data_IF_845472764028
#
_entry.id   IF_845472764028
#
_cell.length_a   1.000
_cell.length_b   1.000
_cell.length_c   1.000
_cell.angle_alpha   90.00
_cell.angle_beta   90.00
_cell.angle_gamma   90.00
#
_symmetry.space_group_name_H-M   'P 1'
#
loop_
_entity.id
_entity.type
_entity.pdbx_description
1 polymer ?
#
# COMPACT_ATOMS: atom_id res chain seq x y z
N UNK A 1 -45.45 51.07 45.23
CA UNK A 1 -44.16 51.19 44.47
C UNK A 1 -42.89 51.45 45.13
N UNK A 2 -42.05 49.79 45.64
CA UNK A 2 -41.87 49.03 44.38
C UNK A 2 -42.00 47.79 45.38
N UNK A 3 -42.78 46.96 44.79
CA UNK A 3 -41.41 45.51 43.60
C UNK A 3 -40.42 45.26 43.70
N UNK A 4 -40.18 43.88 44.27
CA UNK A 4 -40.74 42.73 44.47
C UNK A 4 -39.77 41.38 45.08
N UNK A 5 -40.69 40.55 45.51
CA UNK A 5 -39.82 39.46 46.33
C UNK A 5 -40.09 38.37 45.05
N UNK A 6 -39.79 37.00 45.66
CA UNK A 6 -38.82 36.47 46.23
C UNK A 6 -38.00 35.38 45.22
N UNK A 7 -36.73 34.55 45.52
CA UNK A 7 -36.57 32.80 45.49
C UNK A 7 -35.11 32.55 45.83
N UNK A 8 -35.04 32.53 47.16
CA UNK A 8 -34.40 31.10 47.33
C UNK A 8 -33.08 30.44 46.65
N UNK A 9 -31.83 30.68 47.06
CA UNK A 9 -30.88 29.24 47.01
C UNK A 9 -30.22 28.99 47.97
N UNK A 10 -30.72 27.85 48.72
CA UNK A 10 -29.65 26.95 50.08
C UNK A 10 -28.21 27.26 50.28
N UNK A 11 -27.65 26.68 50.68
CA UNK A 11 -25.94 26.56 51.19
C UNK A 11 -25.28 27.88 50.94
N UNK A 12 -24.97 28.60 52.68
CA UNK A 12 -24.24 29.15 52.70
C UNK A 12 -22.88 28.46 52.98
N UNK A 13 -21.80 28.81 52.94
CA UNK A 13 -20.42 29.00 53.97
C UNK A 13 -19.60 27.65 52.87
N UNK A 14 -18.59 28.19 52.06
CA UNK A 14 -17.36 27.94 52.12
C UNK A 14 -16.75 27.88 53.53
N UNK A 15 -15.69 27.11 53.98
CA UNK A 15 -14.70 26.63 53.82
C UNK A 15 -13.62 26.04 53.11
N UNK A 16 -12.39 26.56 52.47
CA UNK A 16 -11.38 26.27 51.84
C UNK A 16 -10.37 25.14 52.25
N UNK A 17 -10.44 23.81 51.90
CA UNK A 17 -8.81 22.94 52.04
C UNK A 17 -8.69 23.62 50.92
N UNK A 18 -7.03 24.20 51.03
CA UNK A 18 -6.07 24.16 50.18
C UNK A 18 -5.86 23.11 49.03
N UNK A 19 -5.42 22.67 48.06
CA UNK A 19 -5.06 21.58 47.32
C UNK A 19 -3.60 21.12 48.07
N UNK A 20 -3.42 19.82 48.25
CA UNK A 20 -2.16 19.24 48.54
C UNK A 20 -1.40 18.83 47.06
N UNK A 21 -0.18 19.71 47.28
CA UNK A 21 0.67 20.32 45.92
C UNK A 21 1.88 18.66 45.57
N UNK A 22 1.21 18.14 45.48
CA UNK A 22 1.70 16.88 44.85
C UNK A 22 1.31 15.71 44.34
N UNK A 23 0.66 15.74 43.77
CA UNK A 23 -0.44 14.74 42.56
C UNK A 23 -0.49 14.99 41.69
N UNK A 24 -0.05 14.78 40.46
CA UNK A 24 -0.48 15.57 38.72
C UNK A 24 -2.06 14.80 38.64
N UNK A 25 -3.17 15.60 38.99
CA UNK A 25 -4.32 15.07 38.13
C UNK A 25 -4.03 14.87 36.80
N UNK A 26 -4.72 13.44 37.05
CA UNK A 26 -4.80 12.48 35.75
C UNK A 26 -6.03 12.36 35.31
N UNK A 27 -7.46 12.99 35.76
CA UNK A 27 -8.82 13.67 35.57
C UNK A 27 -8.88 15.02 35.64
N UNK A 28 -8.28 15.49 34.53
CA UNK A 28 -8.93 16.81 33.91
C UNK A 28 -8.65 17.16 32.32
N UNK A 29 -9.10 15.89 31.24
CA UNK A 29 -9.43 16.73 29.76
C UNK A 29 -9.83 16.08 29.18
N UNK A 30 -11.15 15.50 29.30
CA UNK A 30 -12.17 15.40 27.93
C UNK A 30 -12.09 16.07 27.09
N UNK A 31 -11.27 16.47 26.21
CA UNK A 31 -11.12 18.10 25.54
C UNK A 31 -12.55 18.21 24.88
N UNK A 32 -12.87 19.46 25.08
CA UNK A 32 -13.38 19.87 24.02
C UNK A 32 -13.08 20.58 22.37
N UNK A 33 -12.11 19.13 22.00
CA UNK A 33 -11.41 19.52 20.72
C UNK A 33 -11.26 18.84 19.65
N UNK A 34 -12.43 18.76 19.25
CA UNK A 34 -13.05 18.46 18.05
C UNK A 34 -12.63 18.86 17.12
N UNK A 35 -13.21 20.22 16.66
CA UNK A 35 -12.87 21.23 16.23
C UNK A 35 -11.01 21.83 15.81
N UNK A 36 -10.23 21.61 16.98
CA UNK A 36 -8.86 21.44 17.03
C UNK A 36 -8.11 20.60 16.05
N UNK A 37 -8.80 18.98 16.76
CA UNK A 37 -8.60 18.41 16.31
C UNK A 37 -8.70 18.12 14.31
N UNK A 38 -10.20 18.50 13.92
CA UNK A 38 -10.20 18.94 12.31
C UNK A 38 -9.29 19.26 11.88
N UNK A 39 -9.14 20.69 12.14
CA UNK A 39 -7.77 21.95 11.84
C UNK A 39 -6.77 21.32 11.20
N UNK A 40 -5.98 20.39 12.62
CA UNK A 40 -4.74 19.97 12.46
C UNK A 40 -5.08 18.54 11.53
N UNK A 41 -5.74 17.98 10.98
CA UNK A 41 -5.99 17.21 9.80
C UNK A 41 -6.18 17.52 8.62
N UNK A 42 -7.03 18.62 8.64
CA UNK A 42 -7.03 19.05 7.45
C UNK A 42 -6.14 20.30 6.63
N UNK A 43 -5.41 20.57 7.71
CA UNK A 43 -4.12 21.40 7.75
C UNK A 43 -3.24 20.56 6.91
N UNK A 44 -2.84 19.70 7.91
CA UNK A 44 -1.49 18.36 7.59
C UNK A 44 -1.84 17.91 6.40
N UNK A 45 -3.29 17.87 5.69
CA UNK A 45 -3.35 17.30 4.40
C UNK A 45 -3.14 18.42 3.27
N UNK A 46 -3.72 19.15 3.13
CA UNK A 46 -3.52 20.07 2.29
C UNK A 46 -1.99 20.93 2.45
N UNK A 47 -1.21 20.61 3.36
CA UNK A 47 0.33 20.81 3.68
C UNK A 47 0.99 19.91 2.66
N UNK A 48 0.29 18.72 2.97
CA UNK A 48 1.33 17.35 2.08
C UNK A 48 0.35 17.44 0.81
N UNK A 49 -0.62 18.05 0.35
CA UNK A 49 -0.50 17.84 -1.09
C UNK A 49 -0.14 18.97 -1.62
N UNK A 50 -0.01 20.39 -1.12
CA UNK A 50 0.30 21.30 -1.98
C UNK A 50 2.02 20.98 -1.81
N UNK A 51 2.77 19.96 -1.20
CA UNK A 51 4.06 20.16 -1.57
C UNK A 51 4.40 18.45 -2.34
N UNK A 52 3.11 17.96 -2.29
CA UNK A 52 3.83 16.68 -2.82
C UNK A 52 4.02 16.02 -2.00
N UNK A 53 3.95 16.04 -0.80
CA UNK A 53 4.56 14.90 -0.10
C UNK A 53 3.71 14.28 0.73
N UNK A 54 4.07 13.54 1.66
CA UNK A 54 3.34 12.67 2.82
C UNK A 54 2.96 13.39 3.71
N UNK A 55 2.01 12.87 4.32
CA UNK A 55 1.80 13.55 5.60
C UNK A 55 2.21 13.35 6.91
N UNK A 56 2.73 14.40 7.55
CA UNK A 56 3.28 14.33 8.88
C UNK A 56 3.35 13.19 9.43
N UNK A 57 4.23 12.86 10.66
CA UNK A 57 3.47 11.79 12.21
C UNK A 57 2.72 12.38 12.71
N UNK A 58 2.64 13.54 12.62
CA UNK A 58 2.13 14.49 13.84
C UNK A 58 0.44 14.26 13.27
N UNK A 59 0.09 14.82 11.87
CA UNK A 59 -1.01 14.61 11.25
C UNK A 59 -1.42 13.06 11.29
N UNK A 60 -0.69 12.49 11.04
CA UNK A 60 -1.08 10.81 11.06
C UNK A 60 -1.77 10.10 12.29
N UNK A 61 -1.12 10.80 13.19
CA UNK A 61 -1.46 10.45 14.74
C UNK A 61 -2.91 11.18 14.81
N UNK A 62 -2.84 12.59 14.77
CA UNK A 62 -3.80 13.11 14.71
C UNK A 62 -5.46 12.76 14.03
N UNK A 63 -5.23 12.34 12.69
CA UNK A 63 -6.16 11.00 12.00
C UNK A 63 -6.23 9.83 13.30
N UNK A 64 -5.25 8.78 13.20
CA UNK A 64 -5.26 7.53 14.02
C UNK A 64 -6.46 7.94 15.64
N UNK A 65 -5.90 9.38 15.81
CA UNK A 65 -7.21 9.55 17.14
C UNK A 65 -8.52 9.97 17.00
N UNK A 66 -8.45 10.53 15.83
CA UNK A 66 -10.45 10.59 15.08
C UNK A 66 -10.82 9.50 14.54
N UNK A 67 -10.59 8.33 14.03
CA UNK A 67 -10.38 7.02 14.17
C UNK A 67 -10.80 6.22 15.27
N UNK A 68 -9.83 6.46 16.33
CA UNK A 68 -10.17 5.36 17.65
C UNK A 68 -11.64 6.20 18.48
N UNK A 69 -11.17 7.81 18.38
CA UNK A 69 -12.66 8.34 18.72
C UNK A 69 -14.19 7.77 18.05
N UNK A 70 -13.87 7.30 17.14
CA UNK A 70 -15.31 6.61 16.34
C UNK A 70 -15.49 5.65 16.67
N UNK A 71 -14.39 4.94 16.90
CA UNK A 71 -14.43 3.03 17.40
C UNK A 71 -14.47 3.52 18.57
N UNK A 72 -14.19 3.96 19.68
CA UNK A 72 -14.77 3.23 20.74
C UNK A 72 -13.65 2.32 21.29
N UNK A 73 -14.35 1.56 21.50
CA UNK A 73 -13.34 0.06 22.67
C UNK A 73 -12.78 -0.72 21.67
N UNK A 74 -13.45 -0.41 20.65
CA UNK A 74 -12.51 -1.16 19.19
C UNK A 74 -11.06 -0.36 18.69
N UNK A 75 -11.38 0.77 18.85
CA UNK A 75 -10.09 1.66 18.58
C UNK A 75 -8.41 1.36 19.29
N UNK A 76 -8.54 0.67 20.12
CA UNK A 76 -6.99 0.46 20.70
C UNK A 76 -6.28 0.76 20.40
N UNK A 77 -5.74 -0.26 19.53
CA UNK A 77 -4.33 -0.26 18.45
C UNK A 77 -3.95 1.48 18.32
N UNK A 78 -5.13 2.07 17.36
CA UNK A 78 -5.40 3.78 16.59
C UNK A 78 -5.12 4.29 18.18
N UNK A 79 -5.30 4.56 19.41
CA UNK A 79 -5.41 5.13 20.19
C UNK A 79 -3.82 4.54 20.99
N UNK A 80 -3.54 3.86 20.83
CA UNK A 80 -2.34 3.45 21.26
C UNK A 80 -1.31 4.42 20.24
N UNK A 81 -1.48 3.98 19.02
CA UNK A 81 -0.29 5.01 18.22
C UNK A 81 -0.66 6.36 18.27
N UNK A 82 -1.92 6.71 18.19
CA UNK A 82 -2.29 8.49 18.30
C UNK A 82 -1.43 8.81 19.65
N UNK A 83 -1.07 7.94 20.66
CA UNK A 83 -0.62 8.59 21.89
C UNK A 83 1.19 8.20 22.00
N UNK A 84 1.45 7.77 21.25
CA UNK A 84 3.13 6.79 20.80
C UNK A 84 3.63 7.15 19.51
N UNK A 85 2.74 6.77 18.45
CA UNK A 85 3.34 6.83 16.82
C UNK A 85 3.58 5.43 16.51
N UNK A 86 4.03 4.07 17.71
CA UNK A 86 3.51 3.26 17.71
C UNK A 86 2.97 2.21 17.25
N UNK A 87 2.96 1.16 16.11
CA UNK A 87 2.16 0.44 15.69
C UNK A 87 2.53 0.29 14.39
N UNK A 88 2.76 -1.39 13.78
CA UNK A 88 2.94 -1.49 11.95
C UNK A 88 1.45 -1.51 11.67
N UNK A 89 1.23 -1.44 10.50
CA UNK A 89 0.19 -1.24 9.37
C UNK A 89 -0.58 -2.61 9.61
N UNK A 90 0.05 -3.81 9.49
CA UNK A 90 -0.43 -4.76 9.79
C UNK A 90 -1.29 -5.01 11.44
N UNK A 91 -0.76 -4.42 12.04
CA UNK A 91 -1.88 -3.96 13.70
C UNK A 91 -2.37 -2.76 13.66
N UNK A 92 -2.68 -2.22 12.64
CA UNK A 92 -3.51 -1.26 12.95
C UNK A 92 -4.83 -1.06 11.98
N UNK A 93 -4.50 -1.78 10.58
CA UNK A 93 -5.42 -2.14 9.53
C UNK A 93 -6.67 -2.56 9.56
N UNK A 94 -6.63 -3.49 10.85
CA UNK A 94 -8.16 -4.06 10.64
C UNK A 94 -9.23 -2.82 11.53
N UNK A 95 -8.79 -2.33 12.39
CA UNK A 95 -9.82 -1.05 12.76
C UNK A 95 -9.60 0.27 12.19
N UNK A 96 -8.80 0.85 11.43
CA UNK A 96 -9.29 1.55 9.97
C UNK A 96 -10.08 0.88 9.03
N UNK A 97 -9.60 0.35 8.66
CA UNK A 97 -10.56 -0.99 7.51
C UNK A 97 -12.15 -1.20 7.88
N UNK A 98 -12.29 -1.02 9.03
CA UNK A 98 -13.50 -1.11 9.75
C UNK A 98 -14.24 -0.04 9.50
N UNK A 99 -13.99 1.11 10.16
CA UNK A 99 -14.21 2.39 9.53
C UNK A 99 -14.40 2.65 8.08
N UNK A 100 -13.19 2.42 7.31
CA UNK A 100 -12.83 2.26 5.96
C UNK A 100 -14.32 1.90 4.68
N UNK A 101 -14.64 0.62 5.27
CA UNK A 101 -15.67 -0.40 4.31
C UNK A 101 -16.92 0.11 5.15
N UNK A 102 -17.09 0.22 5.93
CA UNK A 102 -18.68 1.02 6.71
C UNK A 102 -19.46 1.73 4.94
N UNK A 103 -20.41 1.68 4.70
CA UNK A 103 -21.31 2.26 3.80
C UNK A 103 -21.79 3.41 4.10
N UNK A 104 -21.58 3.89 5.36
CA UNK A 104 -22.53 5.16 6.12
C UNK A 104 -20.65 6.19 6.13
N UNK A 105 -19.70 5.69 6.39
CA UNK A 105 -18.72 6.88 6.03
C UNK A 105 -18.32 7.81 5.53
N UNK A 106 -18.17 9.00 6.52
CA UNK A 106 -17.96 9.64 5.23
C UNK A 106 -16.99 9.78 4.37
N UNK A 107 -17.24 10.79 3.48
CA UNK A 107 -15.52 10.49 2.01
C UNK A 107 -14.89 11.75 2.99
N UNK A 108 -14.84 12.25 3.54
CA UNK A 108 -13.96 12.73 4.02
C UNK A 108 -13.10 11.85 5.10
N UNK A 109 -13.96 11.23 5.81
CA UNK A 109 -12.97 10.74 7.28
C UNK A 109 -12.80 8.94 6.03
N UNK A 110 -12.77 8.60 5.22
CA UNK A 110 -12.43 7.92 3.80
C UNK A 110 -11.11 8.68 3.30
N UNK A 111 -11.01 9.92 2.60
CA UNK A 111 -10.03 10.63 2.83
C UNK A 111 -9.07 10.63 3.44
N UNK A 112 -9.37 10.59 5.22
CA UNK A 112 -8.22 10.79 6.13
C UNK A 112 -7.66 9.60 6.13
N UNK A 113 -8.65 8.35 5.65
CA UNK A 113 -7.95 6.44 6.17
C UNK A 113 -7.24 6.67 4.97
N UNK A 114 -6.96 7.34 3.71
CA UNK A 114 -6.48 6.96 2.53
C UNK A 114 -5.29 7.76 2.68
N UNK A 115 -4.79 8.83 3.30
CA UNK A 115 -3.66 9.56 3.59
C UNK A 115 -3.11 8.41 5.31
N UNK A 116 -3.78 7.81 5.63
CA UNK A 116 -2.84 7.68 6.94
C UNK A 116 -2.14 6.49 6.35
N UNK A 117 -3.21 5.64 6.12
CA UNK A 117 -2.86 3.98 5.47
C UNK A 117 -1.76 4.29 4.30
N UNK A 118 -1.72 5.19 3.65
CA UNK A 118 -0.86 5.58 2.79
C UNK A 118 0.85 5.75 3.62
N UNK A 119 0.56 6.38 4.64
CA UNK A 119 1.74 7.15 5.55
C UNK A 119 2.13 5.42 5.98
N UNK A 120 1.61 4.84 6.66
CA UNK A 120 2.14 3.71 7.13
C UNK A 120 2.82 2.80 6.42
N UNK A 121 2.48 2.45 5.25
CA UNK A 121 2.88 1.69 3.83
C UNK A 121 4.07 2.30 3.56
N UNK A 122 4.36 3.29 3.54
CA UNK A 122 5.93 3.91 2.98
C UNK A 122 6.64 3.70 4.69
N UNK A 123 5.90 4.48 5.55
CA UNK A 123 7.18 4.17 6.51
C UNK A 123 7.49 3.13 6.93
N UNK A 124 6.83 1.87 6.73
CA UNK A 124 7.39 0.39 6.34
C UNK A 124 7.94 -0.28 5.27
N UNK A 125 7.70 0.69 4.62
CA UNK A 125 8.53 0.22 3.32
C UNK A 125 7.57 -1.09 2.23
N UNK A 126 6.42 -1.09 2.53
CA UNK A 126 5.88 -2.35 2.67
C UNK A 126 4.99 -2.16 1.11
N UNK A 127 4.88 -0.75 0.27
CA UNK A 127 4.71 -0.31 -0.73
C UNK A 127 5.83 -1.37 -1.93
N UNK A 128 4.86 -1.85 -3.16
CA UNK A 128 5.45 -2.29 -4.19
C UNK A 128 6.28 -1.83 -5.13
N UNK A 129 6.72 -0.60 -4.49
CA UNK A 129 8.13 0.36 -5.07
C UNK A 129 7.83 0.88 -5.90
N UNK A 130 7.33 0.33 -7.01
CA UNK A 130 6.74 1.30 -8.42
C UNK A 130 5.61 3.01 -7.76
N UNK A 131 5.99 3.95 -7.99
CA UNK A 131 5.47 5.28 -7.94
C UNK A 131 4.08 4.81 -8.40
N UNK A 132 2.89 3.97 -7.83
CA UNK A 132 1.42 4.48 -7.93
C UNK A 132 1.00 5.68 -7.41
N UNK A 133 2.14 6.60 -6.74
CA UNK A 133 1.53 7.61 -5.96
C UNK A 133 1.78 8.20 -7.64
N UNK A 134 0.63 8.53 -8.52
CA UNK A 134 0.59 10.10 -8.99
C UNK A 134 0.26 11.16 -8.23
N UNK A 135 1.98 11.45 -8.25
CA UNK A 135 2.55 12.95 -7.50
C UNK A 135 1.50 14.07 -7.29
N UNK A 136 0.67 14.28 -8.46
CA UNK A 136 -0.72 15.11 -7.86
C UNK A 136 -2.06 14.13 -7.97
N UNK A 137 -2.21 13.00 -7.31
CA UNK A 137 -3.80 12.96 -7.13
C UNK A 137 -3.12 12.28 -5.57
N UNK A 138 -4.67 12.82 -5.03
CA UNK A 138 -4.57 12.33 -3.56
C UNK A 138 -4.59 10.96 -3.29
N UNK A 139 -3.86 10.31 -2.43
CA UNK A 139 -4.11 8.89 -2.23
C UNK A 139 -5.19 7.80 -2.26
N UNK A 140 -5.18 6.55 -2.68
CA UNK A 140 -5.99 6.11 -1.93
C UNK A 140 -5.45 4.33 -1.54
N UNK A 141 -6.67 4.05 -1.49
CA UNK A 141 -5.61 2.75 -0.34
C UNK A 141 -6.22 1.41 -1.24
N UNK A 142 -7.33 1.70 -2.14
CA UNK A 142 -7.96 0.80 -3.19
C UNK A 142 -6.62 0.65 -4.00
N UNK A 143 -6.01 1.62 -4.57
CA UNK A 143 -5.19 1.61 -5.57
C UNK A 143 -3.38 1.52 -5.23
N UNK A 144 -3.31 1.32 -3.55
CA UNK A 144 -1.62 1.40 -3.04
C UNK A 144 -1.59 -0.30 -2.72
N UNK A 145 -0.51 -1.06 -3.78
CA UNK A 145 -0.40 -1.93 -3.37
C UNK A 145 0.64 -2.30 -2.82
N UNK A 146 0.53 -2.90 -1.67
CA UNK A 146 1.18 -3.33 -0.33
C UNK A 146 1.81 -4.95 -0.84
N UNK A 147 3.01 -4.89 -0.24
CA UNK A 147 3.55 -6.80 0.00
C UNK A 147 3.00 -7.14 0.50
N UNK A 148 2.40 -8.53 0.79
CA UNK A 148 1.77 -9.38 1.27
C UNK A 148 2.02 -10.67 1.42
N UNK A 149 2.54 -11.49 3.06
CA UNK A 149 3.16 -12.81 2.51
C UNK A 149 1.76 -13.77 2.78
N UNK A 150 1.37 -14.71 1.87
CA UNK A 150 0.08 -15.69 2.03
C UNK A 150 0.79 -16.67 1.58
N UNK A 151 0.00 -17.95 2.83
CA UNK A 151 0.61 -18.92 2.66
C UNK A 151 -0.45 -20.02 1.91
N UNK A 152 -0.16 -20.59 0.56
CA UNK A 152 -0.81 -21.76 0.15
C UNK A 152 -0.05 -23.08 0.19
N UNK A 153 -0.80 -24.04 0.21
CA UNK A 153 0.03 -25.24 0.46
C UNK A 153 0.57 -25.58 0.93
N UNK A 154 1.02 -24.86 2.29
CA UNK A 154 1.87 -24.96 3.06
C UNK A 154 3.59 -23.90 3.14
N UNK A 155 3.56 -23.67 1.95
CA UNK A 155 4.36 -22.82 0.94
C UNK A 155 4.05 -21.11 1.30
N UNK A 156 5.20 -20.68 1.27
CA UNK A 156 4.54 -19.21 1.83
C UNK A 156 5.17 -18.24 0.43
N UNK A 157 4.04 -16.99 -0.15
CA UNK A 157 3.79 -16.57 -1.30
C UNK A 157 4.57 -15.10 -1.46
N UNK A 158 4.82 -14.17 -1.79
CA UNK A 158 4.58 -12.94 -1.68
C UNK A 158 4.00 -12.99 -2.98
N UNK A 159 2.60 -11.44 -2.41
CA UNK A 159 1.72 -11.44 -3.45
C UNK A 159 1.63 -9.78 -3.22
N UNK A 160 0.93 -8.87 -4.44
CA UNK A 160 0.72 -7.75 -3.82
C UNK A 160 -0.74 -7.69 -3.61
N UNK A 161 -1.58 -6.84 -2.55
CA UNK A 161 -2.76 -6.73 -2.51
C UNK A 161 -3.48 -5.14 -2.05
N UNK A 162 -3.99 -4.59 -2.49
CA UNK A 162 -4.57 -3.10 -2.35
C UNK A 162 -4.96 -3.01 -1.01
N UNK A 163 -4.48 -2.08 -0.18
CA UNK A 163 -4.12 -1.27 1.17
C UNK A 163 -5.48 -1.57 1.97
N UNK A 164 -6.45 -1.42 1.39
CA UNK A 164 -7.98 -1.82 1.90
C UNK A 164 -7.97 -3.17 1.77
N UNK A 165 -7.52 -3.97 1.94
CA UNK A 165 -7.74 -5.61 2.24
C UNK A 165 -7.10 -5.58 3.47
N UNK A 166 -7.89 -6.55 4.28
CA UNK A 166 -7.50 -6.82 5.63
C UNK A 166 -7.41 -8.14 5.93
N UNK A 167 -7.19 -9.03 7.01
CA UNK A 167 -6.87 -10.36 7.53
C UNK A 167 -7.64 -11.62 6.94
N UNK A 168 -9.09 -10.61 6.80
CA UNK A 168 -10.29 -11.54 6.61
C UNK A 168 -9.82 -12.13 4.81
N UNK A 169 -9.63 -11.02 4.22
CA UNK A 169 -9.59 -10.68 2.58
C UNK A 169 -8.41 -11.96 2.29
N UNK A 170 -7.42 -11.70 3.20
CA UNK A 170 -6.12 -12.44 2.70
C UNK A 170 -6.30 -14.10 2.94
N UNK A 171 -6.99 -14.60 3.83
CA UNK A 171 -7.48 -15.93 3.99
C UNK A 171 -8.32 -16.19 3.13
N UNK A 172 -9.23 -15.49 2.63
CA UNK A 172 -10.11 -16.11 1.39
C UNK A 172 -9.60 -15.55 0.25
N UNK A 173 -8.52 -15.04 0.02
CA UNK A 173 -7.38 -14.78 -0.95
C UNK A 173 -6.73 -16.46 -0.94
N UNK A 174 -6.11 -16.99 0.08
CA UNK A 174 -5.08 -17.97 0.29
C UNK A 174 -6.01 -19.28 -0.20
N UNK A 175 -7.36 -19.19 0.17
CA UNK A 175 -8.58 -20.42 -0.17
C UNK A 175 -8.53 -20.43 -1.76
N UNK A 176 -8.70 -19.27 -2.53
CA UNK A 176 -8.91 -18.69 -4.02
C UNK A 176 -7.19 -19.76 -4.80
N UNK A 177 -6.08 -18.94 -4.31
CA UNK A 177 -5.01 -18.92 -5.05
C UNK A 177 -4.45 -20.73 -4.59
N UNK A 178 -4.79 -21.32 -3.97
CA UNK A 178 -5.29 -23.02 -3.68
C UNK A 178 -6.21 -23.80 -4.58
N UNK A 179 -7.21 -23.06 -4.98
CA UNK A 179 -7.81 -23.19 -6.12
C UNK A 179 -7.46 -23.27 -7.13
N UNK A 180 -6.78 -21.93 -7.35
CA UNK A 180 -5.88 -21.74 -8.69
C UNK A 180 -5.10 -22.54 -9.02
N UNK A 181 -4.33 -23.86 -7.84
CA UNK A 181 -2.92 -24.84 -7.44
C UNK A 181 -1.67 -23.77 -8.07
N UNK A 182 -1.73 -22.76 -7.13
CA UNK A 182 -0.41 -21.99 -7.49
C UNK A 182 0.91 -22.83 -7.07
N UNK A 183 0.55 -23.52 -6.03
CA UNK A 183 1.43 -24.29 -5.66
C UNK A 183 2.20 -25.06 -6.49
N UNK A 184 1.68 -25.53 -7.96
CA UNK A 184 2.02 -26.71 -8.66
C UNK A 184 2.56 -25.75 -9.80
N UNK A 185 1.96 -24.34 -9.92
CA UNK A 185 2.43 -23.71 -11.32
C UNK A 185 3.40 -22.37 -11.34
N UNK A 186 4.27 -22.95 -11.54
CA UNK A 186 5.61 -21.63 -11.30
C UNK A 186 5.25 -20.15 -12.11
N UNK A 187 4.97 -20.42 -13.14
CA UNK A 187 4.66 -19.04 -13.98
C UNK A 187 3.39 -18.33 -13.43
N UNK A 188 2.53 -18.89 -13.01
CA UNK A 188 1.30 -18.47 -11.83
C UNK A 188 2.28 -17.17 -10.50
N UNK A 189 3.11 -18.02 -10.22
CA UNK A 189 3.94 -17.98 -9.17
C UNK A 189 4.61 -16.47 -9.09
N UNK A 190 5.60 -16.86 -10.38
CA UNK A 190 6.43 -15.65 -10.55
C UNK A 190 5.66 -14.27 -11.08
N UNK A 191 4.31 -14.42 -11.84
CA UNK A 191 3.05 -13.47 -12.25
C UNK A 191 3.24 -12.99 -10.51
N UNK A 192 2.36 -13.23 -9.68
CA UNK A 192 2.24 -13.04 -8.33
C UNK A 192 3.01 -12.31 -7.65
N UNK A 193 4.58 -12.03 -8.13
CA UNK A 193 5.18 -11.96 -7.45
C UNK A 193 5.75 -10.60 -8.37
N UNK A 194 5.27 -9.98 -8.65
CA UNK A 194 5.43 -8.96 -9.63
C UNK A 194 4.64 -7.53 -8.86
N UNK A 195 5.51 -6.63 -8.93
CA UNK A 195 4.96 -5.18 -8.35
C UNK A 195 3.48 -4.44 -8.22
N UNK A 196 3.14 -4.86 -9.63
CA UNK A 196 2.04 -3.90 -10.32
C UNK A 196 0.80 -4.75 -10.36
N UNK A 197 0.86 -6.10 -10.17
CA UNK A 197 0.05 -7.38 -10.17
C UNK A 197 -1.03 -7.47 -9.26
N UNK A 198 -2.30 -6.95 -9.25
CA UNK A 198 -2.69 -7.20 -8.39
C UNK A 198 -3.53 -8.56 -7.43
N UNK A 199 -3.00 -9.01 -6.98
CA UNK A 199 -3.69 -10.81 -6.65
C UNK A 199 -5.87 -10.83 -6.02
N UNK A 200 -5.98 -9.52 -5.81
CA UNK A 200 -7.24 -9.35 -5.66
C UNK A 200 -8.09 -9.05 -6.35
N UNK A 201 -7.41 -9.04 -8.15
CA UNK A 201 -8.08 -9.13 -9.04
C UNK A 201 -8.83 -10.22 -9.38
N UNK A 202 -10.41 -9.82 -9.39
CA UNK A 202 -11.61 -11.01 -9.83
C UNK A 202 -11.21 -12.20 -10.61
N UNK A 203 -10.28 -11.82 -11.37
CA UNK A 203 -9.64 -12.24 -13.31
C UNK A 203 -7.75 -13.17 -13.13
N UNK A 204 -7.40 -13.14 -12.21
CA UNK A 204 -6.17 -13.54 -12.21
C UNK A 204 -5.62 -13.96 -13.03
N UNK A 205 -6.22 -15.39 -13.70
CA UNK A 205 -6.35 -15.91 -14.33
C UNK A 205 -6.18 -15.14 -15.90
N UNK A 206 -7.18 -14.41 -16.46
CA UNK A 206 -7.66 -14.04 -17.46
C UNK A 206 -5.94 -12.74 -17.63
N UNK A 207 -5.95 -12.17 -17.07
CA UNK A 207 -4.54 -11.55 -16.89
C UNK A 207 -3.15 -11.99 -16.97
N UNK A 208 -3.15 -13.35 -16.19
CA UNK A 208 -1.65 -14.25 -16.14
C UNK A 208 -1.97 -14.69 -17.58
N UNK A 209 -2.72 -14.97 -18.19
CA UNK A 209 -2.89 -15.53 -19.37
C UNK A 209 -2.00 -14.68 -20.43
N UNK A 210 -3.04 -13.12 -20.57
CA UNK A 210 -3.34 -11.96 -21.29
C UNK A 210 -1.75 -11.99 -21.48
N UNK A 211 -0.60 -11.55 -19.90
CA UNK A 211 0.74 -10.76 -19.81
C UNK A 211 1.52 -12.24 -20.25
N UNK A 212 1.29 -13.52 -20.05
CA UNK A 212 2.54 -14.53 -20.43
C UNK A 212 2.96 -14.61 -21.45
N UNK A 213 3.87 -14.35 -21.66
CA UNK A 213 4.65 -13.87 -23.04
C UNK A 213 5.32 -15.44 -23.29
N UNK A 214 5.79 -16.43 -21.83
CA UNK A 214 6.49 -17.55 -22.66
C UNK A 214 7.37 -17.69 -20.91
N UNK A 215 8.24 -19.07 -21.16
CA UNK A 215 9.08 -19.41 -20.12
C UNK A 215 10.59 -19.93 -20.88
N UNK A 216 11.65 -19.52 -20.73
CA UNK A 216 13.24 -19.10 -21.01
C UNK A 216 13.96 -19.78 -20.04
N UNK A 217 14.91 -20.21 -20.57
CA UNK A 217 15.76 -20.95 -20.16
C UNK A 217 17.16 -19.79 -19.52
N UNK A 218 16.93 -19.04 -20.25
CA UNK A 218 18.37 -17.51 -19.81
C UNK A 218 17.41 -16.28 -20.34
N UNK A 219 18.10 -15.05 -20.46
CA UNK A 219 17.99 -13.66 -20.98
C UNK A 219 18.03 -13.92 -22.41
N UNK A 220 19.24 -14.70 -22.70
CA UNK A 220 19.65 -14.75 -24.31
C UNK A 220 18.26 -15.37 -24.95
N UNK A 221 18.34 -16.68 -24.26
CA UNK A 221 16.85 -17.30 -24.95
C UNK A 221 15.75 -17.01 -24.95
N UNK A 222 15.10 -15.82 -23.62
CA UNK A 222 13.90 -14.69 -24.33
C UNK A 222 14.15 -13.65 -25.29
N UNK A 223 15.37 -13.13 -25.01
CA UNK A 223 15.63 -12.20 -26.30
C UNK A 223 15.52 -12.53 -28.02
N UNK A 224 16.08 -14.21 -28.16
CA UNK A 224 15.60 -14.42 -29.32
C UNK A 224 14.36 -14.86 -29.92
N UNK A 225 13.17 -15.44 -28.72
CA UNK A 225 12.04 -15.56 -28.75
C UNK A 225 11.38 -14.31 -29.57
N UNK A 226 11.45 -13.15 -28.31
CA UNK A 226 10.60 -12.44 -28.37
C UNK A 226 10.86 -10.39 -28.89
N UNK A 227 12.19 -10.69 -29.86
CA UNK A 227 12.33 -9.87 -30.39
C UNK A 227 13.01 -10.45 -32.19
N UNK A 228 13.32 -9.58 -32.99
CA UNK A 228 13.88 -9.80 -34.29
C UNK A 228 15.20 -10.34 -34.23
N UNK A 229 15.43 -10.19 -33.17
CA UNK A 229 17.08 -10.64 -32.98
C UNK A 229 17.70 -11.89 -34.00
N UNK A 230 17.07 -12.77 -34.38
CA UNK A 230 17.36 -13.73 -35.43
C UNK A 230 17.11 -13.50 -36.99
N UNK A 231 16.21 -12.29 -37.04
CA UNK A 231 16.06 -11.96 -38.67
C UNK A 231 17.14 -10.51 -38.57
N UNK A 232 17.61 -9.94 -37.80
CA UNK A 232 18.45 -9.17 -37.74
C UNK A 232 20.19 -9.68 -37.43
N UNK A 233 20.35 -10.62 -37.21
CA UNK A 233 21.17 -11.57 -37.50
C UNK A 233 21.51 -12.07 -38.81
N UNK A 234 20.35 -12.27 -39.43
CA UNK A 234 20.42 -12.90 -40.68
C UNK A 234 21.01 -11.75 -41.79
N UNK A 235 20.22 -10.56 -42.02
CA UNK A 235 20.13 -9.71 -42.31
C UNK A 235 22.02 -8.85 -42.40
N UNK A 236 22.77 -8.67 -40.83
CA UNK A 236 23.77 -8.53 -40.89
C UNK A 236 24.56 -9.57 -41.50
N UNK A 237 24.66 -10.62 -41.57
CA UNK A 237 25.72 -11.65 -42.08
C UNK A 237 25.10 -11.89 -43.47
N UNK A 238 24.45 -11.50 -44.32
CA UNK A 238 24.14 -10.91 -45.76
C UNK A 238 24.76 -9.86 -46.17
N UNK A 239 25.05 -8.46 -45.39
CA UNK A 239 25.46 -7.55 -45.28
C UNK A 239 26.92 -7.92 -45.77
N UNK A 240 27.56 -8.60 -44.87
CA UNK A 240 29.35 -8.98 -44.20
C UNK A 240 29.65 -10.08 -45.22
N UNK A 241 29.25 -10.68 -45.73
CA UNK A 241 29.29 -11.73 -47.08
C UNK A 241 29.47 -10.70 -48.39
N UNK A 242 28.50 -9.54 -48.47
CA UNK A 242 28.40 -8.59 -49.41
C UNK A 242 29.87 -8.04 -49.63
N UNK A 243 29.68 -7.18 -48.33
CA UNK A 243 30.99 -6.24 -48.61
C UNK A 243 32.35 -7.12 -47.73
N UNK A 244 32.59 -8.53 -48.43
CA UNK A 244 33.72 -9.42 -47.82
C UNK A 244 34.33 -9.03 -45.90
N UNK A 245 34.00 -8.75 -45.66
CA UNK A 245 34.40 -8.82 -44.06
C UNK A 245 34.31 -10.34 -43.65
N UNK A 246 34.94 -10.34 -42.74
CA UNK A 246 35.38 -12.00 -41.83
C UNK A 246 33.76 -11.78 -40.66
N UNK A 247 32.86 -12.65 -41.01
CA UNK A 247 32.02 -12.84 -40.10
C UNK A 247 32.72 -12.54 -38.51
N UNK A 248 33.94 -13.64 -38.05
CA UNK A 248 34.53 -14.02 -36.76
C UNK A 248 34.80 -12.03 -36.49
N UNK A 249 35.04 -11.15 -37.29
CA UNK A 249 35.34 -9.80 -36.71
C UNK A 249 34.00 -9.36 -36.14
N UNK A 250 32.94 -9.38 -35.69
CA UNK A 250 31.69 -9.51 -35.47
C UNK A 250 31.49 -9.83 -33.89
N UNK A 251 31.04 -9.17 -33.11
CA UNK A 251 31.08 -9.30 -31.82
C UNK A 251 29.25 -8.51 -31.23
N UNK A 252 28.83 -9.19 -31.25
CA UNK A 252 26.73 -9.62 -30.87
C UNK A 252 26.84 -8.75 -29.62
N UNK A 253 26.85 -7.44 -29.20
CA UNK A 253 26.11 -6.69 -27.83
C UNK A 253 25.12 -6.65 -27.73
N UNK A 254 24.80 -8.34 -26.63
CA UNK A 254 22.86 -8.37 -26.44
C UNK A 254 22.98 -7.29 -25.09
N UNK A 255 23.43 -7.21 -24.36
CA UNK A 255 23.24 -6.17 -23.42
C UNK A 255 21.84 -4.87 -23.47
N UNK A 256 22.30 -4.16 -24.36
CA UNK A 256 21.38 -3.07 -24.57
C UNK A 256 19.86 -3.70 -25.30
N UNK A 257 19.96 -4.64 -25.77
CA UNK A 257 19.00 -5.63 -26.91
C UNK A 257 18.48 -6.35 -25.24
N UNK A 258 18.76 -6.29 -24.60
CA UNK A 258 17.61 -7.19 -22.90
C UNK A 258 17.40 -6.23 -22.61
N UNK A 259 17.97 -4.55 -22.21
CA UNK A 259 17.67 -3.87 -21.45
C UNK A 259 16.31 -3.03 -22.31
N UNK A 260 16.32 -2.88 -23.84
CA UNK A 260 14.94 -3.03 -24.60
C UNK A 260 14.24 -3.67 -24.00
N UNK A 261 14.38 -5.05 -24.06
CA UNK A 261 13.34 -6.38 -24.11
C UNK A 261 12.60 -5.96 -22.30
N UNK A 262 13.34 -5.38 -21.37
CA UNK A 262 13.14 -5.19 -20.34
C UNK A 262 12.77 -3.90 -20.09
N UNK A 263 12.06 -3.08 -21.49
CA UNK A 263 11.25 -2.35 -21.08
C UNK A 263 9.83 -2.57 -21.72
N UNK A 264 9.57 -3.66 -22.13
CA UNK A 264 8.20 -3.96 -22.63
C UNK A 264 7.58 -5.15 -21.93
N UNK A 265 8.83 -5.97 -21.62
CA UNK A 265 8.75 -7.48 -20.61
C UNK A 265 9.12 -7.19 -19.50
N UNK A 266 7.99 -7.62 -18.54
CA UNK A 266 9.10 -7.75 -16.80
C UNK A 266 9.52 -9.47 -17.24
N UNK A 267 10.70 -9.13 -16.62
CA UNK A 267 11.18 -10.44 -17.28
C UNK A 267 11.74 -11.08 -15.50
N UNK A 268 11.24 -12.03 -14.55
CA UNK A 268 11.69 -12.51 -13.63
C UNK A 268 11.79 -13.85 -13.47
N UNK A 269 12.93 -14.01 -12.87
CA UNK A 269 13.54 -15.08 -11.99
C UNK A 269 13.18 -16.05 -11.49
N UNK A 270 12.29 -17.42 -11.65
CA UNK A 270 11.96 -18.02 -10.72
C UNK A 270 12.41 -19.38 -10.99
N UNK A 271 12.82 -20.23 -9.90
CA UNK A 271 13.01 -21.77 -9.52
C UNK A 271 13.92 -21.89 -11.01
N UNK A 272 14.54 -21.25 -11.23
CA UNK A 272 15.91 -20.94 -11.97
C UNK A 272 15.72 -21.14 -13.83
N UNK A 273 14.39 -20.41 -14.02
CA UNK A 273 13.68 -20.50 -15.74
C UNK A 273 13.31 -18.74 -15.32
N UNK A 274 13.39 -18.41 -16.56
CA UNK A 274 12.62 -16.75 -16.92
C UNK A 274 11.67 -16.81 -17.68
N UNK A 275 10.69 -16.28 -16.19
CA UNK A 275 9.12 -16.41 -17.02
C UNK A 275 9.15 -14.47 -17.56
N UNK A 276 8.61 -14.45 -18.62
CA UNK A 276 8.37 -13.48 -19.86
C UNK A 276 6.84 -12.98 -19.35
N UNK A 277 6.83 -11.26 -18.96
CA UNK A 277 5.38 -10.60 -18.93
C UNK A 277 5.10 -9.59 -19.74
N UNK A 278 4.12 -9.40 -20.29
CA UNK A 278 4.06 -8.26 -21.15
C UNK A 278 3.60 -7.36 -19.99
N UNK A 279 4.40 -6.17 -20.47
CA UNK A 279 3.69 -5.01 -19.41
C UNK A 279 2.62 -4.17 -19.91
#
# INVERSE_FOLDING_TARGET
>A
MTDLSPESNPFGKHKAELPDADKPNLETDRPENGDALLQTIEGGIDDARARSSDVTEHTARAIARAIANALGDNGRALDEFARTGSGSNATLNEEYLEVYNDPTTPGQVRTWIDWFGTYLVQRENTGSGRQFMNEHLSPKLARLLVRTEVTVGGEQFTVHLPASYGEADITDLAETLKELSLDEDPGLQAFLSLPDVNAMSGNIMESFHEAFAGTYRNTEAALRALSPLEEWESDLAEWVIEQGVEHRALQWNLDPLVQRLRDVYDLVQWRGVFHAFIK
#
